data_IF_516314958455
#
_entry.id   IF_516314958455
#
_cell.length_a   1.000
_cell.length_b   1.000
_cell.length_c   1.000
_cell.angle_alpha   90.00
_cell.angle_beta   90.00
_cell.angle_gamma   90.00
#
_symmetry.space_group_name_H-M   'P 1'
#
loop_
_entity.id
_entity.type
_entity.pdbx_description
1 polymer ?
#
# COMPACT_ATOMS: atom_id res chain seq x y z
N UNK A 1 24.09 -7.44 -7.87
CA UNK A 1 22.80 -8.27 -7.14
C UNK A 1 23.11 -9.07 -5.64
N UNK A 2 22.47 -8.47 -4.82
CA UNK A 2 22.63 -9.02 -3.37
C UNK A 2 22.63 -10.46 -3.27
N UNK A 3 22.92 -11.83 -3.21
CA UNK A 3 22.46 -13.19 -3.12
C UNK A 3 22.18 -13.19 -1.39
N UNK A 4 20.49 -13.68 -1.27
CA UNK A 4 20.41 -14.36 -0.02
C UNK A 4 20.90 -15.50 0.30
N UNK A 5 21.71 -15.38 0.94
CA UNK A 5 22.01 -16.78 1.86
C UNK A 5 21.52 -17.61 2.59
N UNK A 6 20.46 -18.65 1.95
CA UNK A 6 19.77 -19.18 3.17
C UNK A 6 20.61 -20.36 4.02
N UNK A 7 20.27 -20.15 5.64
CA UNK A 7 20.67 -20.32 6.89
C UNK A 7 19.99 -21.14 7.80
N UNK A 8 20.96 -21.63 8.79
CA UNK A 8 20.13 -22.22 9.83
C UNK A 8 20.21 -21.17 10.91
N UNK A 9 21.44 -20.63 10.86
CA UNK A 9 21.62 -19.77 12.05
C UNK A 9 21.60 -18.56 11.46
N UNK A 10 21.45 -17.44 12.83
CA UNK A 10 21.77 -15.82 12.59
C UNK A 10 22.82 -15.42 12.74
N UNK A 11 23.39 -15.04 12.13
CA UNK A 11 24.90 -13.98 11.90
C UNK A 11 24.64 -13.27 13.40
N UNK A 12 23.84 -13.19 13.91
CA UNK A 12 23.95 -12.18 15.44
C UNK A 12 22.16 -12.20 16.05
N UNK A 13 22.38 -12.26 17.12
CA UNK A 13 20.99 -11.76 18.13
C UNK A 13 20.21 -10.13 17.31
N UNK A 14 18.83 -10.81 17.37
CA UNK A 14 18.08 -9.89 16.82
C UNK A 14 18.57 -8.54 17.09
N UNK A 15 18.57 -7.53 16.03
CA UNK A 15 18.67 -6.18 16.37
C UNK A 15 19.72 -5.60 17.62
N UNK A 16 20.49 -6.25 17.14
CA UNK A 16 21.79 -5.74 17.73
C UNK A 16 22.62 -4.92 16.83
N UNK A 17 23.27 -3.78 17.84
CA UNK A 17 23.86 -2.90 16.71
C UNK A 17 25.40 -2.54 15.69
N UNK A 18 24.89 -3.96 14.90
CA UNK A 18 26.26 -4.07 13.88
C UNK A 18 25.12 -4.70 12.88
N UNK A 19 23.87 -5.18 13.08
CA UNK A 19 22.80 -5.98 12.40
C UNK A 19 21.83 -5.32 11.95
N UNK A 20 21.13 -5.23 11.31
CA UNK A 20 19.60 -4.72 10.51
C UNK A 20 19.54 -6.09 10.85
N UNK A 21 18.12 -6.53 11.80
CA UNK A 21 17.23 -7.16 11.58
C UNK A 21 15.71 -6.82 10.60
N UNK A 22 14.90 -7.43 9.50
CA UNK A 22 13.80 -7.51 9.39
C UNK A 22 13.14 -9.05 9.73
N UNK A 23 11.74 -8.98 10.11
CA UNK A 23 11.10 -10.32 10.23
C UNK A 23 9.79 -10.23 9.20
N UNK A 24 9.61 -11.50 8.68
CA UNK A 24 7.71 -11.32 8.13
C UNK A 24 7.53 -12.73 8.37
N UNK A 25 6.26 -12.67 8.46
CA UNK A 25 5.36 -13.85 9.40
C UNK A 25 5.56 -15.36 8.11
N UNK A 26 5.74 -16.56 8.31
CA UNK A 26 5.20 -17.17 7.16
C UNK A 26 3.53 -18.27 7.46
N UNK A 27 2.65 -17.72 7.10
CA UNK A 27 1.29 -17.79 7.09
C UNK A 27 1.60 -19.80 7.09
N UNK A 28 0.68 -20.36 8.18
CA UNK A 28 0.05 -21.63 8.03
C UNK A 28 -0.43 -21.69 6.73
N UNK A 29 -0.59 -22.81 6.92
CA UNK A 29 -1.11 -24.16 5.36
C UNK A 29 -2.79 -23.41 5.52
N UNK A 30 -3.33 -23.18 4.38
CA UNK A 30 -4.79 -23.08 4.50
C UNK A 30 -5.72 -24.47 5.61
N UNK A 31 -4.91 -25.31 5.72
CA UNK A 31 -5.65 -26.59 6.72
C UNK A 31 -5.12 -26.49 8.32
N UNK A 32 -4.20 -25.90 8.28
CA UNK A 32 -3.85 -25.22 9.92
C UNK A 32 -4.05 -23.79 10.11
N UNK A 33 -5.16 -24.19 10.59
CA UNK A 33 -6.11 -23.02 10.95
C UNK A 33 -5.47 -22.75 12.56
N UNK A 34 -5.07 -23.57 13.57
CA UNK A 34 -4.83 -24.20 14.69
C UNK A 34 -3.63 -23.88 15.29
N UNK A 35 -3.53 -22.95 16.33
CA UNK A 35 -2.07 -22.84 16.40
C UNK A 35 -1.12 -22.00 16.04
N UNK A 36 -0.47 -20.87 16.89
CA UNK A 36 0.28 -19.85 16.73
C UNK A 36 -0.45 -18.90 16.60
N UNK A 37 0.45 -17.15 16.13
CA UNK A 37 0.03 -15.87 16.51
C UNK A 37 -0.58 -15.43 15.03
N UNK A 38 -1.76 -15.19 15.61
CA UNK A 38 -2.71 -14.25 13.96
C UNK A 38 -2.57 -13.46 13.51
N UNK A 39 -2.16 -13.19 12.54
CA UNK A 39 -1.50 -12.08 11.62
C UNK A 39 -2.88 -11.09 11.58
N UNK A 40 -2.10 -9.78 11.81
CA UNK A 40 -3.28 -8.48 11.93
C UNK A 40 -4.79 -8.72 12.40
N UNK A 41 -4.73 -9.80 13.84
CA UNK A 41 -6.10 -10.19 14.09
C UNK A 41 -7.09 -10.66 13.53
N UNK A 42 -6.31 -11.30 11.91
CA UNK A 42 -7.40 -11.97 11.13
C UNK A 42 -7.55 -13.44 11.56
N UNK A 43 -7.80 -14.29 10.37
CA UNK A 43 -8.24 -15.63 10.59
C UNK A 43 -6.56 -16.23 10.25
N UNK A 44 -5.89 -15.23 9.51
CA UNK A 44 -4.64 -16.48 9.32
C UNK A 44 -3.49 -16.18 10.21
N UNK A 45 -3.09 -17.89 10.66
CA UNK A 45 -1.87 -17.58 11.52
C UNK A 45 -0.69 -17.57 11.42
N UNK A 46 0.20 -17.90 11.78
CA UNK A 46 1.79 -18.20 11.82
C UNK A 46 2.63 -18.48 13.11
N UNK A 47 3.26 -19.82 13.14
CA UNK A 47 4.15 -20.35 13.75
C UNK A 47 5.63 -19.79 13.68
N UNK A 48 5.75 -19.48 12.39
CA UNK A 48 7.72 -19.05 12.50
C UNK A 48 7.48 -18.45 11.42
N UNK A 49 8.72 -17.44 11.43
CA UNK A 49 9.08 -16.10 11.26
C UNK A 49 10.42 -16.36 9.88
N UNK A 50 10.19 -15.38 8.87
CA UNK A 50 11.08 -15.40 8.22
C UNK A 50 12.01 -14.36 8.80
N UNK A 51 13.40 -14.39 8.83
CA UNK A 51 14.39 -13.41 9.68
C UNK A 51 15.09 -13.16 8.38
N UNK A 52 15.43 -12.14 8.27
CA UNK A 52 16.69 -11.21 7.18
C UNK A 52 17.42 -10.57 8.48
N UNK A 53 18.72 -11.37 8.27
CA UNK A 53 19.57 -9.90 8.82
C UNK A 53 21.09 -9.74 7.50
N UNK A 54 20.83 -8.17 7.71
CA UNK A 54 21.50 -7.78 6.92
C UNK A 54 22.80 -6.84 7.43
N UNK A 55 24.21 -7.54 7.26
CA UNK A 55 25.65 -6.88 7.45
C UNK A 55 26.32 -6.43 6.09
N UNK A 56 26.60 -5.24 6.20
CA UNK A 56 27.42 -4.52 5.03
C UNK A 56 27.04 -5.13 3.57
N UNK A 57 27.66 -5.81 2.86
CA UNK A 57 27.56 -6.34 1.58
C UNK A 57 26.99 -7.89 1.85
N UNK A 58 26.06 -8.29 3.21
CA UNK A 58 25.84 -9.80 3.45
C UNK A 58 24.61 -9.84 3.72
N UNK A 59 23.50 -10.49 3.15
CA UNK A 59 22.47 -11.11 3.57
C UNK A 59 22.00 -12.41 3.82
N UNK A 60 21.67 -12.60 5.07
CA UNK A 60 21.14 -14.47 4.83
C UNK A 60 19.73 -14.12 5.39
N UNK A 61 19.15 -15.00 5.19
CA UNK A 61 17.70 -15.67 5.75
C UNK A 61 17.84 -16.75 6.81
N UNK A 62 16.81 -17.19 7.30
CA UNK A 62 16.83 -17.92 8.52
C UNK A 62 15.03 -17.99 8.69
N UNK A 63 15.13 -19.28 8.20
CA UNK A 63 13.39 -19.72 8.96
C UNK A 63 13.47 -20.15 10.41
N UNK A 64 12.73 -19.81 10.98
CA UNK A 64 12.49 -19.79 12.84
C UNK A 64 11.21 -19.77 13.50
N UNK A 65 11.35 -20.69 14.45
CA UNK A 65 10.02 -20.59 15.45
C UNK A 65 9.67 -19.14 15.88
N UNK A 66 8.81 -18.55 16.15
CA UNK A 66 8.75 -16.86 16.39
C UNK A 66 9.27 -17.41 17.80
N UNK A 67 8.85 -18.19 18.54
CA UNK A 67 9.34 -18.48 20.11
C UNK A 67 10.73 -18.67 20.37
N UNK A 68 11.55 -19.32 19.03
CA UNK A 68 13.12 -19.27 19.34
C UNK A 68 13.77 -17.84 18.81
N UNK A 69 13.04 -16.77 18.50
CA UNK A 69 13.29 -15.81 17.86
C UNK A 69 13.18 -15.02 19.35
N UNK A 70 12.19 -14.93 19.71
CA UNK A 70 12.22 -14.28 21.21
C UNK A 70 13.16 -14.88 22.20
N UNK A 71 13.87 -16.16 22.54
CA UNK A 71 14.52 -16.80 23.12
C UNK A 71 15.72 -16.05 22.98
N UNK A 72 16.02 -16.48 21.39
CA UNK A 72 17.77 -15.71 21.12
C UNK A 72 17.52 -14.00 21.79
N UNK A 73 16.57 -13.05 21.39
CA UNK A 73 16.57 -11.53 21.90
C UNK A 73 16.54 -11.48 23.39
N UNK A 74 15.74 -12.25 24.18
CA UNK A 74 16.06 -12.23 25.49
C UNK A 74 17.35 -12.45 26.43
N UNK A 75 17.61 -13.86 25.95
CA UNK A 75 19.19 -14.00 26.36
C UNK A 75 20.27 -13.08 25.79
N UNK A 76 20.28 -12.07 24.85
CA UNK A 76 21.47 -11.26 24.16
C UNK A 76 21.05 -9.94 25.03
N UNK A 77 19.77 -9.14 25.29
CA UNK A 77 19.59 -7.99 25.70
C UNK A 77 18.12 -7.64 25.69
N UNK A 78 18.13 -6.73 26.83
CA UNK A 78 16.43 -6.55 27.05
C UNK A 78 15.82 -5.30 26.03
N UNK A 79 17.02 -4.59 25.42
CA UNK A 79 16.70 -3.65 24.31
C UNK A 79 16.68 -4.62 22.67
N UNK A 80 17.28 -5.42 22.90
CA UNK A 80 16.73 -6.30 21.70
C UNK A 80 15.41 -7.70 21.65
N UNK A 81 15.71 -7.65 22.96
CA UNK A 81 13.68 -8.12 23.31
C UNK A 81 12.71 -7.61 22.80
N UNK A 82 12.95 -6.04 23.55
CA UNK A 82 11.85 -5.27 23.39
C UNK A 82 11.64 -4.92 21.95
N UNK A 83 12.68 -4.83 21.16
CA UNK A 83 12.31 -4.86 19.87
C UNK A 83 11.89 -5.42 19.11
N UNK A 84 12.20 -6.56 19.41
CA UNK A 84 11.30 -7.94 19.19
C UNK A 84 10.25 -8.19 19.35
N UNK A 85 9.41 -7.77 20.15
CA UNK A 85 8.24 -7.93 20.77
C UNK A 85 7.21 -7.20 19.77
N UNK A 86 8.14 -5.63 19.86
CA UNK A 86 7.39 -4.77 19.01
C UNK A 86 7.06 -4.98 17.52
N UNK A 87 8.00 -5.62 16.74
CA UNK A 87 7.45 -5.78 15.28
C UNK A 87 6.64 -7.39 15.75
N UNK A 88 7.06 -8.48 16.45
CA UNK A 88 6.08 -9.37 16.54
C UNK A 88 4.59 -9.05 16.61
N UNK A 89 4.40 -7.78 17.80
CA UNK A 89 3.20 -7.06 18.14
C UNK A 89 2.46 -6.40 16.66
N UNK A 90 3.19 -5.37 15.92
CA UNK A 90 2.89 -5.05 14.66
C UNK A 90 2.57 -5.97 13.39
N UNK A 91 2.86 -6.87 13.73
CA UNK A 91 2.35 -8.05 13.10
C UNK A 91 0.97 -8.85 13.40
N UNK A 92 0.82 -9.26 14.69
CA UNK A 92 0.00 -9.75 15.10
C UNK A 92 -1.56 -8.66 15.31
N UNK A 93 -1.20 -7.74 15.92
CA UNK A 93 -2.36 -5.75 16.40
C UNK A 93 -3.29 -6.18 14.82
N UNK A 94 -4.63 -5.83 15.64
CA UNK A 94 -5.44 -5.93 14.24
C UNK A 94 -5.41 -4.39 14.03
N UNK A 95 -5.43 -4.24 12.60
CA UNK A 95 -5.55 -2.95 11.76
C UNK A 95 -6.67 -1.85 12.22
N UNK A 96 -6.35 -0.61 12.41
CA UNK A 96 -7.53 -0.21 13.03
C UNK A 96 -8.18 0.24 11.36
N UNK A 97 -9.29 0.29 11.87
CA UNK A 97 -10.41 1.22 10.30
C UNK A 97 -9.33 1.69 9.13
N UNK A 98 -9.46 1.71 8.17
CA UNK A 98 -9.28 2.62 6.95
C UNK A 98 -10.25 3.21 6.27
N UNK A 99 -10.56 4.41 6.56
CA UNK A 99 -11.61 5.55 5.79
C UNK A 99 -13.03 4.31 5.89
N UNK A 100 -13.20 4.16 7.44
CA UNK A 100 -14.05 3.70 7.83
C UNK A 100 -14.67 2.30 7.37
N UNK A 101 -13.73 1.80 6.71
CA UNK A 101 -13.52 -0.28 6.44
C UNK A 101 -13.18 -0.89 7.12
N UNK A 102 -13.56 -2.28 7.80
CA UNK A 102 -13.75 -2.87 9.03
C UNK A 102 -12.52 -3.80 8.19
N UNK A 103 -10.73 -3.38 8.43
CA UNK A 103 -10.00 -3.82 7.73
C UNK A 103 -9.76 -5.40 8.87
N UNK A 104 -10.37 -5.96 9.48
CA UNK A 104 -10.21 -7.07 9.63
C UNK A 104 -11.13 -8.18 8.27
N UNK A 105 -11.76 -7.82 7.36
CA UNK A 105 -11.95 -8.68 6.02
C UNK A 105 -10.95 -8.04 4.75
N UNK A 106 -11.29 -8.64 3.51
CA UNK A 106 -10.64 -8.27 2.10
C UNK A 106 -11.22 -6.89 1.77
N UNK A 107 -11.40 -6.10 1.17
CA UNK A 107 -11.94 -4.93 0.41
C UNK A 107 -11.66 -5.04 -0.74
N UNK A 108 -12.39 -5.35 -2.13
CA UNK A 108 -11.63 -4.68 -2.92
C UNK A 108 -12.15 -3.39 -3.92
N UNK A 109 -10.70 -3.13 -4.15
CA UNK A 109 -10.93 -1.70 -4.65
C UNK A 109 -11.25 -1.81 -6.66
N UNK A 110 -12.29 -1.18 -6.98
CA UNK A 110 -12.16 -1.24 -8.50
C UNK A 110 -11.53 0.16 -9.20
N UNK A 111 -11.00 -0.23 -10.55
CA UNK A 111 -10.30 0.94 -10.83
C UNK A 111 -10.88 1.39 -12.21
N UNK A 112 -11.21 2.98 -12.34
CA UNK A 112 -12.02 3.43 -13.85
C UNK A 112 -10.44 4.33 -14.13
N UNK A 113 -10.02 3.87 -14.78
CA UNK A 113 -8.98 5.11 -15.33
C UNK A 113 -10.34 6.02 -16.78
N UNK A 114 -10.55 7.32 -16.34
CA UNK A 114 -10.71 8.12 -17.58
C UNK A 114 -9.63 8.76 -18.76
N UNK A 115 -9.92 8.18 -19.93
CA UNK A 115 -8.66 7.91 -21.13
C UNK A 115 -9.82 8.76 -22.37
N UNK A 116 -9.09 8.96 -22.83
CA UNK A 116 -9.46 9.76 -24.05
C UNK A 116 -10.54 8.47 -25.12
N UNK A 117 -8.99 7.34 -25.03
CA UNK A 117 -9.87 6.44 -25.81
C UNK A 117 -11.37 5.57 -25.16
N UNK A 118 -11.38 5.75 -23.94
CA UNK A 118 -11.99 4.85 -23.10
C UNK A 118 -13.67 5.66 -23.01
N UNK A 119 -13.43 7.73 -22.97
CA UNK A 119 -14.69 7.87 -22.82
C UNK A 119 -14.82 9.30 -23.36
N UNK A 120 -14.04 9.77 -24.39
CA UNK A 120 -13.80 11.13 -25.09
C UNK A 120 -14.68 11.08 -26.64
N UNK A 121 -14.53 9.85 -27.06
CA UNK A 121 -14.63 9.53 -28.65
C UNK A 121 -16.75 10.06 -28.58
N UNK A 122 -17.64 9.92 -27.53
CA UNK A 122 -18.70 10.42 -27.62
C UNK A 122 -19.40 11.10 -26.75
N UNK A 123 -20.64 12.04 -26.68
CA UNK A 123 -20.99 13.36 -25.91
C UNK A 123 -21.09 12.83 -25.08
N UNK A 124 -19.82 14.09 -24.01
CA UNK A 124 -20.17 13.57 -22.51
C UNK A 124 -21.36 12.96 -21.81
N UNK A 125 -22.53 13.19 -21.84
CA UNK A 125 -23.67 13.18 -21.58
C UNK A 125 -23.44 11.46 -21.73
N UNK A 126 -23.33 10.93 -22.74
CA UNK A 126 -23.43 9.26 -22.84
C UNK A 126 -22.47 8.44 -22.14
N UNK A 127 -20.94 9.22 -21.94
CA UNK A 127 -19.93 9.13 -21.07
C UNK A 127 -19.96 9.06 -19.78
N UNK A 128 -20.99 9.63 -19.20
CA UNK A 128 -21.26 9.98 -17.81
C UNK A 128 -22.30 8.96 -17.47
N UNK A 129 -23.59 8.69 -18.49
CA UNK A 129 -24.58 7.33 -18.19
C UNK A 129 -23.55 6.23 -18.54
N UNK A 130 -22.65 5.99 -19.17
CA UNK A 130 -21.51 4.40 -19.18
C UNK A 130 -20.88 4.36 -17.51
N UNK A 131 -20.40 5.66 -17.14
CA UNK A 131 -19.67 5.50 -16.23
C UNK A 131 -20.51 5.15 -14.73
N UNK A 132 -21.27 6.17 -14.79
CA UNK A 132 -22.33 5.17 -13.61
C UNK A 132 -23.04 3.74 -14.03
N UNK A 133 -22.59 3.15 -15.33
CA UNK A 133 -23.09 1.84 -14.77
C UNK A 133 -21.98 1.03 -14.52
N UNK A 134 -20.89 1.54 -15.09
CA UNK A 134 -19.73 0.52 -14.72
C UNK A 134 -19.45 0.15 -13.21
N UNK A 135 -19.96 1.84 -12.80
CA UNK A 135 -19.11 2.03 -11.09
C UNK A 135 -20.39 1.02 -10.65
N UNK A 136 -21.90 1.10 -10.88
CA UNK A 136 -23.22 0.24 -10.16
C UNK A 136 -22.24 -1.22 -10.33
N UNK A 137 -21.75 -1.63 -11.72
CA UNK A 137 -21.69 -3.12 -12.44
C UNK A 137 -19.99 -3.62 -10.85
N UNK A 138 -19.53 -2.46 -10.71
CA UNK A 138 -18.12 -2.68 -10.11
C UNK A 138 -18.91 -2.72 -8.48
N UNK A 139 -19.58 -1.68 -7.92
CA UNK A 139 -20.20 -2.12 -6.33
C UNK A 139 -20.92 -2.89 -6.58
N UNK A 140 -21.93 -3.62 -7.13
CA UNK A 140 -22.76 -4.71 -7.12
C UNK A 140 -21.74 -5.99 -7.49
N UNK A 141 -20.80 -6.23 -7.16
CA UNK A 141 -19.88 -7.07 -7.74
C UNK A 141 -19.41 -7.12 -6.24
N UNK A 142 -19.41 -6.07 -5.10
CA UNK A 142 -18.36 -6.01 -4.62
C UNK A 142 -17.30 -5.42 -3.98
N UNK A 143 -17.22 -4.55 -4.90
CA UNK A 143 -16.42 -3.50 -4.66
C UNK A 143 -16.43 -2.38 -3.67
N UNK A 144 -15.34 -2.25 -2.44
CA UNK A 144 -15.88 -1.15 -1.59
C UNK A 144 -15.52 0.06 -1.63
N UNK A 145 -14.46 0.17 -2.22
CA UNK A 145 -13.75 1.44 -3.29
C UNK A 145 -14.22 1.59 -4.46
N UNK A 146 -14.06 2.68 -5.23
CA UNK A 146 -13.58 3.02 -6.90
C UNK A 146 -12.43 3.85 -6.71
N UNK A 147 -11.59 3.60 -7.29
CA UNK A 147 -10.28 4.57 -7.84
C UNK A 147 -10.67 5.04 -9.27
N UNK A 148 -10.18 6.44 -9.09
CA UNK A 148 -10.85 7.33 -10.63
C UNK A 148 -9.14 8.08 -10.85
N UNK A 149 -8.75 7.69 -12.03
CA UNK A 149 -7.79 8.26 -12.58
C UNK A 149 -7.84 8.71 -14.01
N UNK A 150 -7.64 9.84 -13.87
CA UNK A 150 -7.37 11.16 -15.08
C UNK A 150 -6.50 10.68 -15.96
N UNK A 151 -5.08 10.60 -15.57
CA UNK A 151 -3.92 10.48 -16.09
C UNK A 151 -3.23 8.69 -15.57
N UNK A 152 -3.10 8.28 -16.96
CA UNK A 152 -2.65 6.53 -16.49
C UNK A 152 -1.59 6.42 -15.92
N UNK A 153 -1.24 5.45 -14.73
CA UNK A 153 0.13 5.20 -14.25
C UNK A 153 0.34 4.06 -14.93
N UNK A 154 -0.18 3.61 -15.89
CA UNK A 154 0.94 2.28 -16.49
C UNK A 154 2.04 2.51 -17.12
N UNK A 155 3.29 1.41 -16.81
CA UNK A 155 4.61 1.86 -17.57
C UNK A 155 4.65 2.52 -19.08
N UNK A 156 5.50 3.25 -19.47
CA UNK A 156 5.08 4.09 -20.61
C UNK A 156 4.39 5.39 -20.86
N UNK A 157 3.13 5.18 -19.76
CA UNK A 157 2.01 6.34 -20.44
C UNK A 157 2.89 8.05 -19.79
N UNK A 158 2.78 8.59 -20.91
CA UNK A 158 2.42 10.03 -21.19
C UNK A 158 1.73 10.95 -20.06
N UNK A 159 2.47 11.92 -19.64
CA UNK A 159 1.97 12.97 -18.63
C UNK A 159 1.08 14.19 -19.45
N UNK A 160 -0.08 14.23 -19.03
CA UNK A 160 -1.04 14.91 -19.15
C UNK A 160 -1.14 16.42 -18.12
N UNK A 161 -1.40 17.11 -18.86
CA UNK A 161 -2.22 18.74 -17.77
C UNK A 161 -2.95 18.44 -16.75
N UNK A 162 -2.59 19.75 -15.98
CA UNK A 162 -3.39 19.35 -15.02
C UNK A 162 -4.75 19.86 -14.73
N UNK A 163 -4.80 21.15 -16.00
CA UNK A 163 -6.06 20.92 -16.50
C UNK A 163 -7.36 20.12 -16.77
N UNK A 164 -6.62 19.37 -18.06
CA UNK A 164 -6.85 17.94 -18.51
C UNK A 164 -7.27 17.21 -17.32
N UNK A 165 -6.54 16.59 -16.68
CA UNK A 165 -6.89 15.98 -15.45
C UNK A 165 -7.91 16.34 -14.19
N UNK A 166 -7.92 17.53 -14.21
CA UNK A 166 -9.59 18.11 -13.71
C UNK A 166 -10.47 17.77 -14.61
N UNK A 167 -10.55 18.48 -15.68
CA UNK A 167 -11.82 18.33 -17.07
C UNK A 167 -12.17 16.32 -16.47
N UNK A 168 -11.56 15.73 -17.03
CA UNK A 168 -11.87 14.16 -16.62
C UNK A 168 -12.38 13.78 -15.33
N UNK A 169 -11.58 14.28 -14.25
CA UNK A 169 -12.01 13.61 -13.61
C UNK A 169 -13.13 14.06 -11.87
N UNK A 170 -13.11 15.73 -12.19
CA UNK A 170 -14.02 16.26 -11.44
C UNK A 170 -15.44 15.92 -11.36
N UNK A 171 -16.28 15.95 -12.48
CA UNK A 171 -17.40 16.38 -13.05
C UNK A 171 -18.11 14.74 -12.89
N UNK A 172 -16.91 13.91 -13.53
CA UNK A 172 -16.83 12.35 -13.08
C UNK A 172 -17.75 11.73 -11.53
N UNK A 173 -16.49 12.46 -10.89
CA UNK A 173 -16.42 12.23 -9.12
C UNK A 173 -18.35 12.97 -8.45
N UNK A 174 -18.17 14.27 -8.87
CA UNK A 174 -19.58 15.27 -8.44
C UNK A 174 -20.45 13.76 -8.38
N UNK A 175 -20.55 13.59 -9.98
CA UNK A 175 -21.94 12.81 -10.35
C UNK A 175 -21.94 11.27 -9.76
N UNK A 176 -20.72 10.69 -9.12
CA UNK A 176 -20.96 9.79 -8.48
C UNK A 176 -20.58 9.32 -6.98
N UNK A 177 -20.79 10.64 -6.91
CA UNK A 177 -20.70 11.04 -5.02
C UNK A 177 -22.40 11.60 -4.99
N UNK A 178 -23.07 11.99 -6.31
CA UNK A 178 -24.38 11.94 -6.03
C UNK A 178 -25.48 11.18 -5.87
N UNK A 179 -24.75 9.83 -6.65
CA UNK A 179 -25.45 8.59 -6.72
C UNK A 179 -25.50 8.16 -5.28
N UNK A 180 -25.71 8.37 -4.15
CA UNK A 180 -25.41 8.29 -3.08
C UNK A 180 -25.43 6.47 -2.50
N UNK A 181 -24.39 5.86 -3.29
CA UNK A 181 -24.10 4.60 -3.20
C UNK A 181 -23.02 4.34 -1.92
N UNK A 182 -23.22 2.99 -1.25
CA UNK A 182 -22.28 2.73 -0.34
C UNK A 182 -21.17 2.40 -0.46
N UNK A 183 -20.27 3.21 -1.05
CA UNK A 183 -18.48 2.93 -1.73
C UNK A 183 -18.17 4.32 -1.25
N UNK A 184 -16.65 3.79 -1.19
CA UNK A 184 -15.78 5.32 -1.45
C UNK A 184 -14.88 5.77 -2.43
N UNK A 185 -14.85 6.55 -2.82
CA UNK A 185 -14.27 7.01 -3.80
C UNK A 185 -13.22 7.54 -3.51
N UNK A 186 -11.83 6.80 -4.25
CA UNK A 186 -11.02 7.17 -4.41
C UNK A 186 -10.30 8.18 -5.34
N UNK A 187 -9.23 8.83 -5.52
CA UNK A 187 -8.80 10.06 -6.34
C UNK A 187 -7.54 9.36 -6.64
N UNK A 188 -7.16 8.59 -7.84
CA UNK A 188 -5.79 8.48 -8.26
C UNK A 188 -5.02 9.79 -9.36
N UNK A 189 -4.51 10.62 -8.76
CA UNK A 189 -3.73 11.52 -9.33
C UNK A 189 -2.07 12.33 -7.91
N UNK A 190 -1.33 12.50 -8.97
CA UNK A 190 0.08 13.11 -7.96
C UNK A 190 -0.36 14.78 -8.46
N UNK A 191 -1.07 15.41 -9.00
CA UNK A 191 -1.82 16.51 -8.84
C UNK A 191 -2.35 17.48 -7.23
N UNK A 192 -1.30 18.31 -6.63
CA UNK A 192 -2.22 18.50 -5.40
C UNK A 192 -3.35 19.74 -5.95
N UNK A 193 -3.36 20.00 -7.18
CA UNK A 193 -4.26 21.00 -7.40
C UNK A 193 -5.62 20.03 -7.85
N UNK A 194 -5.70 19.57 -8.37
CA UNK A 194 -6.68 18.37 -8.30
C UNK A 194 -7.24 17.89 -6.82
N UNK A 195 -6.30 17.41 -6.80
CA UNK A 195 -6.59 16.72 -4.89
C UNK A 195 -7.54 18.04 -4.49
N UNK A 196 -6.97 18.76 -4.17
CA UNK A 196 -8.04 20.01 -3.79
C UNK A 196 -8.96 20.14 -4.24
N UNK A 197 -9.31 20.37 -5.28
CA UNK A 197 -10.62 20.55 -6.44
C UNK A 197 -11.57 18.88 -6.21
N UNK A 198 -11.11 18.48 -6.02
CA UNK A 198 -11.88 17.10 -5.65
C UNK A 198 -11.96 16.75 -4.42
N UNK A 199 -11.31 16.98 -3.25
CA UNK A 199 -11.56 16.91 -2.01
C UNK A 199 -12.96 18.27 -1.71
N UNK A 200 -13.21 19.12 -2.26
CA UNK A 200 -14.24 20.06 -2.65
C UNK A 200 -15.70 18.96 -3.10
N UNK A 201 -15.44 18.46 -3.86
CA UNK A 201 -16.22 17.79 -4.33
C UNK A 201 -16.76 16.24 -3.91
N UNK A 202 -15.93 15.79 -2.61
CA UNK A 202 -16.13 14.73 -1.88
C UNK A 202 -15.62 13.36 -1.78
N UNK A 203 -14.32 13.78 -2.49
CA UNK A 203 -13.38 12.35 -2.57
C UNK A 203 -13.22 12.09 -1.10
N UNK A 204 -13.09 10.50 -1.31
CA UNK A 204 -12.83 9.98 0.41
C UNK A 204 -11.48 9.88 0.78
N UNK A 205 -10.62 9.23 -0.56
CA UNK A 205 -9.55 8.82 -0.18
C UNK A 205 -8.10 9.54 -1.36
N UNK A 206 -7.15 9.79 -0.77
CA UNK A 206 -5.98 10.04 -2.11
C UNK A 206 -5.13 9.27 -2.56
N UNK A 207 -5.04 8.26 -3.76
CA UNK A 207 -4.12 7.52 -3.63
C UNK A 207 -2.74 8.15 -4.69
N UNK A 208 -1.77 8.32 -4.36
CA UNK A 208 -0.84 9.22 -5.11
C UNK A 208 0.97 8.13 -5.36
N UNK A 209 0.56 8.04 -6.65
CA UNK A 209 1.41 7.38 -6.75
C UNK A 209 3.09 7.45 -6.51
N UNK A 210 3.39 8.96 -6.12
CA UNK A 210 4.61 9.48 -5.69
C UNK A 210 5.11 9.73 -4.18
N UNK A 211 4.09 8.69 -3.89
CA UNK A 211 3.68 9.01 -1.98
C UNK A 211 4.49 10.47 -1.13
N UNK A 212 2.92 11.27 -2.08
CA UNK A 212 3.38 12.42 -1.14
C UNK A 212 4.43 13.28 -1.00
N UNK A 213 5.30 13.10 -2.11
CA UNK A 213 7.03 13.49 -1.62
C UNK A 213 6.85 15.14 -1.56
N UNK A 214 5.94 16.17 -2.06
CA UNK A 214 6.10 17.29 -1.95
C UNK A 214 5.30 17.37 -0.55
N UNK A 215 6.70 18.59 0.15
CA UNK A 215 5.55 18.94 1.32
C UNK A 215 4.27 19.63 1.06
N UNK A 216 4.18 20.39 0.43
CA UNK A 216 2.69 21.35 0.04
C UNK A 216 1.70 20.28 0.23
N UNK A 217 1.69 18.83 -0.82
CA UNK A 217 0.52 17.87 -0.59
C UNK A 217 0.52 16.84 0.88
N UNK A 218 1.64 16.77 1.28
CA UNK A 218 1.41 16.44 2.63
C UNK A 218 1.05 17.80 3.76
N UNK A 219 1.31 18.79 3.57
CA UNK A 219 0.54 19.59 4.40
C UNK A 219 -0.98 19.69 4.26
N UNK A 220 -1.35 19.43 2.99
CA UNK A 220 -2.82 19.33 2.33
C UNK A 220 -3.63 18.22 2.84
N UNK A 221 -2.77 17.12 2.75
CA UNK A 221 -3.44 15.65 3.54
C UNK A 221 -3.51 15.59 5.13
N UNK A 222 -2.48 16.43 5.88
CA UNK A 222 -2.70 16.47 7.61
C UNK A 222 -3.81 17.41 8.05
N UNK A 223 -3.76 18.82 6.96
CA UNK A 223 -5.10 19.64 7.25
C UNK A 223 -6.12 19.29 7.22
N UNK A 224 -6.91 18.16 6.49
CA UNK A 224 -7.86 17.58 5.59
C UNK A 224 -8.11 15.81 6.55
N UNK A 225 -7.31 15.51 7.17
CA UNK A 225 -7.43 14.46 7.87
C UNK A 225 -7.57 13.19 6.60
N UNK A 226 -7.37 13.44 5.48
CA UNK A 226 -8.13 12.37 4.23
C UNK A 226 -7.00 10.92 4.74
N UNK A 227 -7.95 9.88 4.37
CA UNK A 227 -7.33 8.83 4.20
C UNK A 227 -6.27 8.62 2.55
N UNK A 228 -5.46 8.33 2.72
CA UNK A 228 -4.43 8.08 1.23
C UNK A 228 -3.87 6.47 1.31
N UNK A 229 -3.52 6.32 0.14
CA UNK A 229 -2.61 5.54 -0.30
C UNK A 229 -1.51 6.12 -0.91
N UNK A 230 -0.54 4.92 -0.75
CA UNK A 230 0.67 5.64 -1.50
C UNK A 230 1.37 4.34 -1.89
N UNK A 231 2.29 4.44 -3.19
CA UNK A 231 3.04 3.17 -4.01
C UNK A 231 4.28 3.56 -3.81
N UNK A 232 4.99 2.69 -4.17
CA UNK A 232 6.42 2.40 -4.19
C UNK A 232 6.98 2.44 -5.25
N UNK A 233 7.69 3.63 -6.34
CA UNK A 233 8.05 3.87 -7.38
C UNK A 233 9.32 4.32 -7.78
N UNK A 234 10.50 3.82 -8.29
CA UNK A 234 12.05 4.07 -8.45
C UNK A 234 12.21 5.57 -9.15
N UNK A 235 11.27 5.34 -10.12
CA UNK A 235 11.35 6.92 -11.20
C UNK A 235 9.68 7.31 -11.49
N UNK A 236 9.41 7.50 -12.48
CA UNK A 236 8.37 8.30 -13.12
C UNK A 236 7.46 6.96 -13.87
N UNK A 237 6.16 6.70 -14.12
CA UNK A 237 5.49 5.85 -14.81
C UNK A 237 6.59 5.55 -16.34
N UNK A 238 6.42 6.65 -17.03
CA UNK A 238 7.12 6.65 -18.19
C UNK A 238 8.59 5.65 -18.53
N UNK A 239 9.24 5.60 -16.99
CA UNK A 239 10.80 4.99 -17.12
C UNK A 239 10.40 3.88 -16.05
N UNK A 240 9.51 3.92 -14.96
CA UNK A 240 9.93 2.98 -13.92
C UNK A 240 10.35 1.94 -14.05
N UNK A 241 10.15 1.20 -15.32
CA UNK A 241 10.36 -0.45 -15.37
C UNK A 241 11.81 -0.31 -16.36
N UNK A 242 12.43 1.02 -16.28
CA UNK A 242 14.02 0.90 -16.78
C UNK A 242 14.80 0.73 -16.49
N UNK A 243 15.46 -0.54 -15.82
CA UNK A 243 16.33 -1.05 -15.27
C UNK A 243 16.49 -0.57 -13.52
N UNK A 244 15.23 -1.37 -13.08
CA UNK A 244 14.98 -0.25 -11.51
C UNK A 244 16.62 -1.19 -10.82
N UNK A 245 16.64 -0.57 -10.19
CA UNK A 245 17.93 -1.17 -8.81
C UNK A 245 17.55 -1.34 -7.85
N UNK A 246 17.59 -2.46 -7.30
CA UNK A 246 17.87 -2.71 -5.95
C UNK A 246 18.92 -3.73 -5.50
N UNK A 247 18.99 -2.85 -4.08
CA UNK A 247 19.86 -4.09 -2.91
C UNK A 247 19.61 -5.59 -2.73
N UNK A 248 18.01 -5.25 -1.78
CA UNK A 248 17.06 -6.25 -1.95
C UNK A 248 15.79 -5.96 -2.06
N UNK A 249 15.18 -6.05 -2.94
CA UNK A 249 13.77 -5.18 -3.12
C UNK A 249 12.84 -5.28 -1.85
N UNK A 250 12.59 -6.57 -0.83
CA UNK A 250 11.98 -6.72 0.17
C UNK A 250 12.71 -5.27 1.15
N UNK A 251 13.86 -5.12 1.49
CA UNK A 251 14.27 -3.99 2.59
C UNK A 251 14.23 -3.03 1.60
N UNK A 252 14.25 -2.49 0.78
CA UNK A 252 14.60 -1.21 0.19
C UNK A 252 13.29 -0.86 0.21
N UNK A 253 12.11 -1.77 -0.37
CA UNK A 253 10.81 -1.03 -0.12
C UNK A 253 10.16 -0.95 0.95
N UNK A 254 10.44 -1.86 2.00
CA UNK A 254 10.48 -1.70 3.43
C UNK A 254 10.76 -0.28 4.24
N UNK A 255 12.12 -0.22 3.53
CA UNK A 255 12.31 1.33 4.23
C UNK A 255 12.25 2.22 3.69
N UNK A 256 11.55 2.64 2.52
CA UNK A 256 10.87 3.36 2.03
C UNK A 256 9.64 3.62 2.51
N UNK A 257 8.66 2.87 2.80
CA UNK A 257 7.28 2.90 3.33
C UNK A 257 7.75 3.61 4.70
N UNK A 258 8.66 2.71 5.45
CA UNK A 258 9.04 3.30 7.40
C UNK A 258 9.43 4.56 7.16
N UNK A 259 10.07 5.14 5.97
CA UNK A 259 10.43 6.61 5.86
C UNK A 259 9.06 7.48 5.65
N UNK A 260 7.87 7.27 4.99
CA UNK A 260 7.12 7.91 4.59
C UNK A 260 5.35 8.05 5.72
N UNK A 261 6.13 6.86 6.93
CA UNK A 261 4.71 6.79 7.63
C UNK A 261 5.65 7.39 8.84
#
# INVERSE_FOLDING_TARGET
MTFVKKTRYLLAPPYCKTIETFISPIPNSPTETSGGLRLAGGWRCFKNLRVIQKKKNSLIEVLMPTQELLRVAKNYSKDSLNKTEFQIENLVNKRFPFAKLDMSKPHIMGVINITPDSFYKNSQVKNLKRLTKIFYEMVNNGASIIDIGGESSRPGAEKISVVEEKQRVVRPIEQLKNCKINSLISLDSRNLSTMKVCHKVGVDIFNDITAFKEKNKINFITKTFSPIIIMHMQKEPINMQINPKYNFAPIDIYKFFSKKI
#
